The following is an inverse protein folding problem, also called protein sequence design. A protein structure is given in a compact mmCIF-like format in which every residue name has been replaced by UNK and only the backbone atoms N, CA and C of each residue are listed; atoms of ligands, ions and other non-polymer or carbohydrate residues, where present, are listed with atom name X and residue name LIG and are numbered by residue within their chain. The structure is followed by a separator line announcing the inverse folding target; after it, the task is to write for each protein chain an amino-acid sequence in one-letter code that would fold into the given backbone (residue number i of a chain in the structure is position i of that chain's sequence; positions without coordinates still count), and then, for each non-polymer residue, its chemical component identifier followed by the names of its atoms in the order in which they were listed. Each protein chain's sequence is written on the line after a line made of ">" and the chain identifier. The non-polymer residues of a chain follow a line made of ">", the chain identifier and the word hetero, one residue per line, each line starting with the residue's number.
data_IF_142623857218
#
_entry.id   IF_142623857218
#
_cell.length_a   1.000
_cell.length_b   1.000
_cell.length_c   1.000
_cell.angle_alpha   90.00
_cell.angle_beta   90.00
_cell.angle_gamma   90.00
#
_symmetry.space_group_name_H-M   'P 1'
#
loop_
_entity.id
_entity.type
_entity.pdbx_description
1 polymer ?
#
# COMPACT_ATOMS: atom_id res chain seq x y z
N UNK A 1 -1.69 -1.33 15.06
CA UNK A 1 -0.80 -0.86 14.23
C UNK A 1 0.38 -1.06 15.14
N UNK A 2 0.41 -1.07 16.19
CA UNK A 2 1.65 -0.70 17.31
C UNK A 2 2.00 -2.42 16.88
N UNK A 3 1.36 -3.38 17.02
CA UNK A 3 1.75 -4.74 17.19
C UNK A 3 2.99 -4.91 15.57
N UNK A 4 1.96 -4.31 14.35
CA UNK A 4 3.12 -4.28 13.36
C UNK A 4 4.95 -3.50 13.60
N UNK A 5 4.46 -2.29 13.99
CA UNK A 5 5.54 -1.92 14.08
C UNK A 5 6.60 -2.89 15.17
N UNK A 6 6.29 -3.16 16.68
CA UNK A 6 6.89 -3.72 17.24
C UNK A 6 7.55 -5.16 16.69
N UNK A 7 6.50 -6.09 15.80
CA UNK A 7 6.93 -7.07 15.29
C UNK A 7 8.00 -6.73 14.28
N UNK A 8 7.82 -5.67 13.46
CA UNK A 8 9.10 -5.41 12.31
C UNK A 8 10.15 -4.65 12.52
N UNK A 9 10.05 -3.89 13.75
CA UNK A 9 11.41 -3.59 14.13
C UNK A 9 12.50 -4.46 15.43
N UNK A 10 11.48 -5.33 15.68
CA UNK A 10 11.77 -6.50 16.65
C UNK A 10 12.49 -7.51 15.93
N UNK A 11 11.59 -7.74 14.80
CA UNK A 11 12.29 -9.25 14.42
C UNK A 11 12.62 -9.41 12.48
N UNK A 12 12.02 -8.48 12.16
CA UNK A 12 11.97 -8.13 10.51
C UNK A 12 12.66 -6.87 10.30
N UNK A 13 13.64 -5.89 11.07
CA UNK A 13 14.27 -5.14 10.30
C UNK A 13 15.39 -5.71 9.86
N UNK A 14 15.53 -5.90 8.59
CA UNK A 14 16.73 -6.48 8.11
C UNK A 14 16.76 -6.42 6.04
N UNK A 15 17.07 -5.99 5.40
CA UNK A 15 17.18 -5.59 4.44
C UNK A 15 16.58 -7.21 3.22
N UNK A 16 16.79 -8.02 3.42
CA UNK A 16 16.04 -9.31 3.24
C UNK A 16 14.74 -9.84 3.79
N UNK A 17 14.17 -8.99 4.44
CA UNK A 17 12.93 -9.06 4.48
C UNK A 17 11.71 -8.67 3.84
N UNK A 18 10.60 -9.62 3.56
CA UNK A 18 9.74 -9.31 3.20
C UNK A 18 8.26 -8.98 3.47
N UNK A 19 7.58 -8.11 3.20
CA UNK A 19 6.27 -7.55 3.30
C UNK A 19 5.44 -7.57 2.54
N UNK A 20 4.12 -8.36 2.18
CA UNK A 20 3.19 -8.47 1.64
C UNK A 20 2.40 -8.54 2.40
N UNK A 21 1.35 -7.55 1.74
CA UNK A 21 0.14 -7.10 2.06
C UNK A 21 -1.10 -6.57 1.36
N UNK A 22 -2.69 -7.00 2.11
CA UNK A 22 -3.35 -7.07 1.08
C UNK A 22 -5.08 -6.32 1.51
N UNK A 23 -4.86 -5.27 0.69
CA UNK A 23 -6.59 -4.70 0.64
C UNK A 23 -6.18 -3.64 2.40
N UNK A 24 -7.46 -3.97 3.19
CA UNK A 24 -7.14 -3.11 4.71
C UNK A 24 -5.99 -3.59 4.96
N UNK A 25 -5.01 -4.60 5.34
CA UNK A 25 -4.37 -4.97 5.70
C UNK A 25 -2.65 -4.00 5.47
N UNK A 26 -2.82 -3.46 4.06
CA UNK A 26 -2.01 -2.42 3.39
C UNK A 26 -1.93 -1.38 4.39
N UNK A 27 -3.12 -0.66 4.51
CA UNK A 27 -3.69 0.30 5.03
C UNK A 27 -3.25 0.41 6.52
N UNK A 28 -3.24 -0.85 7.52
CA UNK A 28 -2.96 -1.08 9.03
C UNK A 28 -1.00 -0.77 8.40
N UNK A 29 -0.37 -1.70 7.55
CA UNK A 29 0.66 -1.71 7.52
C UNK A 29 1.09 0.28 7.19
N UNK A 30 0.88 0.76 6.27
CA UNK A 30 0.92 2.25 5.83
C UNK A 30 0.95 3.26 7.13
N UNK A 31 0.17 2.61 8.15
CA UNK A 31 -0.38 3.46 9.42
C UNK A 31 0.60 2.85 10.39
N UNK A 32 1.38 2.30 10.13
CA UNK A 32 2.85 1.80 11.27
C UNK A 32 4.01 1.76 10.29
N UNK A 33 3.68 1.91 9.18
CA UNK A 33 5.05 2.81 8.30
C UNK A 33 5.53 4.16 8.78
N UNK A 34 3.66 5.13 9.08
CA UNK A 34 4.10 6.23 9.69
C UNK A 34 4.85 6.21 11.07
N UNK A 35 4.83 5.76 11.78
CA UNK A 35 5.26 5.27 13.18
C UNK A 35 6.76 5.18 12.79
N UNK A 36 7.24 4.61 12.01
CA UNK A 36 8.98 4.29 11.86
C UNK A 36 9.21 5.32 10.88
N UNK A 37 10.96 5.01 10.93
CA UNK A 37 11.84 5.23 9.89
C UNK A 37 11.50 4.31 8.65
N UNK A 38 11.99 4.72 7.41
CA UNK A 38 11.58 4.10 6.54
C UNK A 38 11.99 2.83 6.42
N UNK A 39 10.96 1.33 6.36
CA UNK A 39 11.17 0.27 6.56
C UNK A 39 12.63 0.03 5.16
N UNK A 40 13.55 -0.93 5.90
CA UNK A 40 14.60 -1.21 4.68
C UNK A 40 14.35 -2.62 4.06
N UNK A 41 13.37 -3.43 4.57
CA UNK A 41 13.32 -4.74 3.64
C UNK A 41 12.22 -4.14 2.38
N UNK A 42 11.64 -5.55 1.67
CA UNK A 42 11.08 -5.28 0.43
C UNK A 42 9.33 -5.19 0.69
N UNK A 43 8.64 -4.47 0.32
CA UNK A 43 7.01 -4.18 0.34
C UNK A 43 6.39 -4.27 -0.71
N UNK A 44 5.83 -5.14 -0.88
CA UNK A 44 4.88 -5.40 -1.40
C UNK A 44 3.35 -4.98 -1.13
N UNK A 45 2.30 -4.22 -2.03
CA UNK A 45 1.26 -3.82 -1.74
C UNK A 45 0.33 -4.28 -2.65
N UNK A 46 -0.48 -4.59 -2.00
CA UNK A 46 -2.18 -5.41 -3.59
C UNK A 46 -3.35 -5.01 -3.13
N UNK A 47 -3.78 -4.37 -4.13
CA UNK A 47 -4.73 -3.23 -3.75
C UNK A 47 -5.42 -2.91 -2.61
N UNK A 48 -4.34 -1.84 -2.17
CA UNK A 48 -4.11 -0.85 -1.05
C UNK A 48 -5.11 -0.04 -0.26
N UNK A 49 -5.58 0.15 0.60
CA UNK A 49 -6.54 1.02 1.06
C UNK A 49 -5.71 1.65 1.19
N UNK A 50 -5.78 3.06 0.88
CA UNK A 50 -4.83 4.27 1.19
C UNK A 50 -5.97 5.51 1.99
N UNK A 51 -6.84 5.41 1.76
CA UNK A 51 -8.03 6.56 2.36
C UNK A 51 -8.37 7.07 1.45
N UNK A 52 -8.63 8.42 1.40
CA UNK A 52 -9.06 9.46 0.63
C UNK A 52 -8.41 10.76 0.07
N UNK A 53 -8.04 10.44 -1.40
CA UNK A 53 -6.63 10.89 -1.83
C UNK A 53 -7.49 11.85 -3.00
N UNK A 54 -8.63 11.61 -3.67
CA UNK A 54 -9.38 12.21 -4.32
C UNK A 54 -11.04 12.57 -4.17
N UNK A 55 -11.56 13.04 -4.99
CA UNK A 55 -13.00 13.40 -4.52
C UNK A 55 -13.91 12.49 -5.64
N UNK A 56 -12.94 11.39 -5.84
CA UNK A 56 -13.96 10.13 -6.28
C UNK A 56 -14.41 9.07 -5.69
N UNK A 57 -14.45 9.50 -4.58
CA UNK A 57 -15.07 9.09 -3.63
C UNK A 57 -16.81 8.76 -3.64
N UNK A 58 -17.02 7.36 -3.57
CA UNK A 58 -18.68 7.32 -4.00
C UNK A 58 -19.43 6.72 -2.87
N UNK A 59 -20.96 6.91 -2.51
CA UNK A 59 -21.37 5.74 -1.99
C UNK A 59 -21.07 4.41 -1.78
N UNK A 60 -20.64 3.68 -2.67
CA UNK A 60 -20.21 2.62 -2.71
C UNK A 60 -18.69 2.00 -2.67
N UNK A 61 -18.56 3.47 -2.20
CA UNK A 61 -16.30 3.37 -1.69
C UNK A 61 -16.38 3.21 -0.90
N UNK A 62 -15.71 1.98 -0.62
CA UNK A 62 -14.88 1.62 1.19
C UNK A 62 -14.27 3.15 2.07
N UNK A 63 -15.00 3.58 2.93
CA UNK A 63 -14.17 4.29 3.66
C UNK A 63 -13.99 3.57 5.05
N UNK A 64 -12.33 3.62 5.15
CA UNK A 64 -11.74 3.49 6.40
C UNK A 64 -11.64 4.97 7.58
N UNK A 65 -11.32 3.98 8.80
CA UNK A 65 -11.23 4.83 9.98
C UNK A 65 -10.19 5.93 9.25
N UNK A 66 -10.14 6.98 10.06
CA UNK A 66 -9.48 8.09 9.88
C UNK A 66 -8.68 8.73 7.86
N UNK A 67 -10.00 8.51 7.43
CA UNK A 67 -9.61 8.45 5.54
C UNK A 67 -8.57 9.57 4.88
N UNK A 68 -8.49 10.87 6.04
CA UNK A 68 -7.85 12.07 5.14
C UNK A 68 -6.51 11.74 5.51
N UNK A 69 -5.67 10.61 7.05
CA UNK A 69 -4.54 10.75 7.44
C UNK A 69 -3.03 10.40 6.94
N UNK A 70 -3.15 9.54 6.04
CA UNK A 70 -2.20 9.34 4.98
C UNK A 70 -2.21 10.66 3.79
N UNK A 71 -2.96 11.05 3.22
CA UNK A 71 -2.95 11.74 2.89
C UNK A 71 -2.30 13.44 3.51
N UNK A 72 -2.65 13.32 4.37
CA UNK A 72 -1.87 14.81 5.40
C UNK A 72 -0.26 14.59 5.61
N UNK A 73 -0.04 13.09 5.98
CA UNK A 73 1.07 12.96 6.12
C UNK A 73 2.39 13.06 4.91
N UNK A 74 1.38 12.47 4.23
CA UNK A 74 2.30 12.31 2.48
C UNK A 74 2.27 13.84 2.26
N UNK A 75 1.26 14.61 1.94
CA UNK A 75 1.13 16.50 1.68
C UNK A 75 2.25 16.82 2.43
N UNK A 76 2.35 16.64 3.47
CA UNK A 76 3.15 17.50 4.44
C UNK A 76 4.81 16.79 4.64
N UNK A 77 5.24 15.64 3.69
CA UNK A 77 6.37 15.56 3.97
C UNK A 77 6.80 14.51 5.19
N UNK A 78 5.41 14.23 5.62
CA UNK A 78 6.06 13.22 7.10
C UNK A 78 5.94 11.96 6.74
N UNK A 79 5.41 11.54 5.55
CA UNK A 79 5.06 10.22 5.60
C UNK A 79 6.76 9.52 4.96
N UNK A 80 6.97 8.34 6.11
CA UNK A 80 8.35 8.03 5.29
C UNK A 80 8.13 6.41 4.75
N UNK A 81 8.42 6.91 3.23
CA UNK A 81 8.18 5.53 2.43
C UNK A 81 9.00 4.61 2.81
N UNK A 82 8.32 3.42 2.39
CA UNK A 82 9.38 2.20 2.84
C UNK A 82 10.32 2.28 1.65
N UNK A 83 11.82 1.58 2.08
CA UNK A 83 13.11 2.19 1.22
C UNK A 83 12.90 1.62 -0.63
N UNK A 84 12.10 0.49 0.02
CA UNK A 84 11.90 -0.65 -1.05
C UNK A 84 10.53 -0.82 -1.63
N UNK A 85 9.45 -0.38 -1.86
CA UNK A 85 7.95 -0.72 -2.17
C UNK A 85 7.01 -0.50 -3.60
N UNK A 86 6.17 -1.46 -3.68
CA UNK A 86 5.74 -1.21 -5.13
C UNK A 86 4.44 -2.05 -4.95
N UNK A 87 3.21 -1.14 -5.39
CA UNK A 87 2.03 -1.34 -5.22
C UNK A 87 1.50 -1.70 -6.77
N UNK A 88 0.77 -2.80 -6.81
CA UNK A 88 -0.63 -2.82 -7.83
C UNK A 88 -1.83 -2.74 -7.38
N UNK A 89 -2.86 -2.11 -7.94
CA UNK A 89 -3.97 -1.93 -7.88
C UNK A 89 -4.95 -2.58 -9.12
N UNK A 90 -6.30 -2.65 -9.17
CA UNK A 90 -7.04 -2.78 -10.32
C UNK A 90 -7.64 -1.79 -10.92
N UNK A 91 -7.75 -1.61 -12.25
CA UNK A 91 -8.36 -0.31 -12.40
C UNK A 91 -9.51 -0.41 -12.35
N UNK A 92 -10.11 -1.59 -12.11
CA UNK A 92 -12.03 -1.73 -11.66
C UNK A 92 -11.69 -1.18 -10.37
N UNK A 93 -10.83 -1.63 -9.29
CA UNK A 93 -10.91 -1.75 -7.68
C UNK A 93 -11.79 -0.76 -7.56
N UNK A 94 -13.25 -0.88 -6.73
CA UNK A 94 -14.17 0.28 -6.08
C UNK A 94 -13.81 0.04 -4.68
N UNK A 95 -12.90 -0.29 -4.03
CA UNK A 95 -12.46 -0.42 -2.75
C UNK A 95 -11.69 -0.03 -2.81
N UNK A 96 -10.34 -0.18 -3.61
CA UNK A 96 -9.11 0.47 -3.79
C UNK A 96 -9.42 1.22 -4.73
N UNK A 97 -9.47 2.85 -4.67
CA UNK A 97 -9.90 3.63 -6.01
C UNK A 97 -8.66 3.97 -6.90
N UNK A 98 -8.47 3.29 -7.87
CA UNK A 98 -7.06 3.44 -8.56
C UNK A 98 -6.55 5.11 -8.52
N UNK A 99 -7.51 6.28 -8.79
CA UNK A 99 -6.95 7.45 -8.84
C UNK A 99 -6.50 8.05 -6.92
N UNK A 100 -6.59 7.17 -6.37
CA UNK A 100 -6.86 7.89 -4.62
C UNK A 100 -5.00 6.87 -4.64
N UNK A 101 -4.93 5.56 -5.39
CA UNK A 101 -3.80 4.84 -5.23
C UNK A 101 -2.80 5.72 -5.83
N UNK A 102 -2.81 5.97 -6.54
CA UNK A 102 -2.54 6.66 -7.67
C UNK A 102 -1.44 8.11 -6.92
N UNK A 103 -2.50 8.64 -6.65
CA UNK A 103 -2.18 10.12 -5.71
C UNK A 103 -0.94 9.90 -4.96
N UNK A 104 -1.89 8.91 -3.79
CA UNK A 104 -0.80 8.30 -2.72
C UNK A 104 0.08 8.14 -2.96
N UNK A 105 1.20 7.18 -4.48
CA UNK A 105 1.82 6.61 -5.24
C UNK A 105 2.58 8.26 -5.79
N UNK A 106 1.72 9.38 -6.26
CA UNK A 106 2.79 9.99 -6.99
C UNK A 106 3.54 11.25 -5.61
N UNK A 107 2.43 11.09 -4.04
CA UNK A 107 3.36 11.83 -3.24
C UNK A 107 4.25 11.56 -2.35
N UNK A 108 4.53 10.28 -2.45
CA UNK A 108 5.12 9.36 -1.90
C UNK A 108 6.69 8.74 -2.21
N UNK A 109 6.57 8.73 -4.15
CA UNK A 109 7.47 8.47 -4.83
C UNK A 109 7.30 7.39 -4.77
N UNK A 110 5.74 6.13 -4.14
CA UNK A 110 6.10 4.93 -4.11
C UNK A 110 5.34 4.49 -6.18
N UNK A 111 6.07 3.67 -6.71
CA UNK A 111 5.45 3.36 -7.93
C UNK A 111 4.25 2.18 -7.83
N UNK A 112 3.64 2.70 -8.76
CA UNK A 112 2.16 2.32 -8.44
C UNK A 112 1.59 1.43 -10.28
N UNK A 113 1.56 0.07 -10.28
CA UNK A 113 1.06 -0.52 -11.19
C UNK A 113 -0.59 -0.47 -11.50
N UNK A 114 -1.05 -0.09 -12.48
CA UNK A 114 -2.92 -0.36 -12.12
C UNK A 114 -3.10 -1.71 -13.34
N UNK A 115 -3.61 -2.61 -13.14
CA UNK A 115 -3.70 -3.53 -13.49
C UNK A 115 -5.07 -4.03 -14.37
N UNK A 116 -5.17 -3.51 -15.75
CA UNK A 116 -6.25 -3.37 -16.40
C UNK A 116 -7.48 -4.41 -16.43
N UNK A 117 -8.37 -4.14 -16.51
CA UNK A 117 -9.75 -5.26 -16.29
C UNK A 117 -9.64 -5.98 -14.92
N UNK A 118 -8.94 -5.72 -13.68
CA UNK A 118 -9.10 -6.37 -12.96
C UNK A 118 -9.82 -5.12 -11.60
N UNK A 119 -10.47 -6.08 -11.15
CA UNK A 119 -11.11 -5.57 -9.41
C UNK A 119 -9.64 -5.72 -8.31
N UNK A 120 -10.91 -5.44 -6.70
CA UNK A 120 -10.46 -5.46 -5.93
C UNK A 120 -9.04 -6.60 -5.47
N UNK A 121 -9.89 -7.72 -5.97
CA UNK A 121 -8.94 -9.22 -6.27
C UNK A 121 -8.56 -9.50 -8.01
N UNK A 122 -7.28 -9.20 -7.69
CA UNK A 122 -6.19 -9.06 -8.62
C UNK A 122 -6.21 -10.56 -9.50
N UNK A 123 -6.40 -11.47 -8.67
CA UNK A 123 -6.62 -13.16 -9.19
C UNK A 123 -5.05 -13.90 -9.56
N UNK A 124 -5.56 -14.65 -9.09
CA UNK A 124 -4.28 -15.50 -9.21
C UNK A 124 -3.41 -15.79 -10.35
N UNK A 125 -3.82 -15.81 -11.88
CA UNK A 125 -3.13 -15.72 -12.58
C UNK A 125 -2.25 -14.37 -12.81
N UNK A 126 -2.57 -13.02 -12.07
CA UNK A 126 -2.03 -12.07 -11.98
C UNK A 126 -0.91 -12.39 -10.86
N UNK A 127 -1.13 -12.42 -9.47
CA UNK A 127 -0.53 -12.63 -8.21
C UNK A 127 0.77 -13.18 -8.30
N UNK A 128 0.33 -15.26 -8.46
CA UNK A 128 1.06 -15.88 -9.13
C UNK A 128 2.39 -15.69 -9.71
N UNK A 129 2.71 -15.20 -10.77
CA UNK A 129 3.53 -14.97 -11.40
C UNK A 129 4.52 -13.35 -10.90
N UNK A 130 3.49 -12.72 -10.42
CA UNK A 130 4.04 -11.55 -9.93
C UNK A 130 5.08 -11.83 -8.35
N UNK A 131 4.45 -12.50 -7.65
CA UNK A 131 4.83 -12.31 -6.80
C UNK A 131 6.35 -13.90 -7.11
N UNK A 132 6.32 -14.83 -7.66
CA UNK A 132 7.50 -15.60 -8.57
C UNK A 132 8.74 -14.54 -9.07
N UNK A 133 8.31 -13.52 -9.66
CA UNK A 133 9.16 -12.66 -10.14
C UNK A 133 9.87 -11.50 -9.09
N UNK A 134 8.70 -11.48 -8.34
CA UNK A 134 9.17 -10.19 -7.27
C UNK A 134 9.92 -11.41 -6.38
N UNK A 135 9.72 -12.37 -5.64
CA UNK A 135 10.53 -12.92 -4.21
C UNK A 135 12.02 -13.80 -5.37
N UNK A 136 12.32 -13.47 -6.83
CA UNK A 136 13.50 -13.94 -7.27
C UNK A 136 14.63 -12.70 -7.26
N UNK A 137 13.74 -11.55 -6.87
CA UNK A 137 15.00 -10.70 -7.29
C UNK A 137 15.21 -10.14 -5.73
#
# INVERSE_FOLDING_TARGET
>A
VQTIVDDLQSHFWHEQAHVVCNSFGSYLFLHAQAKMPSFIGRVLLLSPIVGEFTSEQTRTSFSPPRPDRLKTLAESGQFNAPVNCDIHVGEEDWQSIPTNVQAFGCLTGIPVTVVPNAGHDLGKAYVGPLLDRWLAN
#
